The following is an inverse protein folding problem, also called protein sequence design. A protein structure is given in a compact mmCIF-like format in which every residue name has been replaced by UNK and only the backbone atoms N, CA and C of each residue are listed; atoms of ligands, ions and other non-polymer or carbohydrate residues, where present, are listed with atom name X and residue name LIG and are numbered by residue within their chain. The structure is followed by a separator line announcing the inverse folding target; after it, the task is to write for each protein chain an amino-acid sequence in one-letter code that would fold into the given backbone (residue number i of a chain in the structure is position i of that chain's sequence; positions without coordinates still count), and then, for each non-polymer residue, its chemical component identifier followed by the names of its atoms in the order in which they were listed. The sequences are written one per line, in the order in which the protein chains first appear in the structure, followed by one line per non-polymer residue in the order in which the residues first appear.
data_IF_942061631880
#
_entry.id   IF_942061631880
#
_cell.length_a   1.000
_cell.length_b   1.000
_cell.length_c   1.000
_cell.angle_alpha   90.00
_cell.angle_beta   90.00
_cell.angle_gamma   90.00
#
_symmetry.space_group_name_H-M   'P 1'
#
loop_
_entity.id
_entity.type
_entity.pdbx_description
1 polymer ?
#
# COMPACT_ATOMS: atom_id res chain seq x y z
N UNK A 1 -0.14 -8.27 7.37
CA UNK A 1 -0.05 -8.72 5.88
C UNK A 1 -1.31 -9.61 5.43
N UNK A 2 -2.64 -8.69 5.20
CA UNK A 2 -3.63 -9.47 5.13
C UNK A 2 -4.73 -8.21 3.97
N UNK A 3 -4.16 -7.30 3.40
CA UNK A 3 -4.32 -6.19 2.21
C UNK A 3 -3.82 -6.77 1.20
N UNK A 4 -2.91 -6.92 1.16
CA UNK A 4 -2.06 -6.81 -0.59
C UNK A 4 -3.05 -8.36 -1.58
N UNK A 5 -4.03 -9.02 -0.79
CA UNK A 5 -4.49 -10.04 -1.57
C UNK A 5 -6.01 -8.88 -2.62
N UNK A 6 -5.88 -7.97 -2.72
CA UNK A 6 -7.26 -7.72 -3.48
C UNK A 6 -6.77 -6.74 -4.67
N UNK A 7 -5.38 -6.58 -4.87
CA UNK A 7 -5.47 -5.60 -6.37
C UNK A 7 -5.19 -6.37 -7.20
N UNK A 8 -6.18 -7.07 -7.99
CA UNK A 8 -6.23 -7.76 -9.14
C UNK A 8 -7.26 -7.73 -9.75
N UNK A 9 -8.35 -6.88 -9.56
CA UNK A 9 -9.54 -7.56 -10.20
C UNK A 9 -9.82 -7.44 -11.43
N UNK A 10 -9.24 -7.07 -12.68
CA UNK A 10 -8.89 -6.55 -13.55
C UNK A 10 -8.65 -7.68 -14.51
N UNK A 11 -8.30 -8.49 -13.76
CA UNK A 11 -7.81 -9.98 -15.00
C UNK A 11 -8.49 -11.09 -15.17
N UNK A 12 -9.10 -11.07 -16.10
CA UNK A 12 -9.90 -12.48 -16.19
C UNK A 12 -9.50 -13.50 -16.28
N UNK A 13 -9.17 -14.13 -15.07
CA UNK A 13 -8.59 -15.41 -14.56
C UNK A 13 -9.21 -16.37 -15.58
N UNK A 14 -8.64 -17.18 -16.37
CA UNK A 14 -9.45 -18.70 -17.40
C UNK A 14 -10.25 -19.28 -16.18
N UNK A 15 -10.98 -19.93 -16.68
CA UNK A 15 -12.07 -20.88 -15.42
C UNK A 15 -11.31 -21.44 -14.70
N UNK A 16 -10.57 -22.44 -15.65
CA UNK A 16 -9.93 -23.48 -14.91
C UNK A 16 -8.52 -22.95 -13.73
N UNK A 17 -8.13 -21.76 -14.19
CA UNK A 17 -6.99 -21.37 -12.60
C UNK A 17 -8.11 -20.64 -12.04
N UNK A 18 -8.94 -20.10 -12.24
CA UNK A 18 -10.30 -19.99 -11.04
C UNK A 18 -10.65 -20.59 -10.11
N UNK A 19 -11.07 -22.07 -10.78
CA UNK A 19 -11.31 -23.37 -10.18
C UNK A 19 -10.40 -23.64 -9.21
N UNK A 20 -8.89 -24.33 -9.40
CA UNK A 20 -7.79 -24.20 -8.92
C UNK A 20 -7.46 -23.34 -7.84
N UNK A 21 -7.54 -22.16 -8.03
CA UNK A 21 -7.77 -20.82 -6.94
C UNK A 21 -8.68 -21.21 -5.73
N UNK A 22 -9.78 -21.19 -5.87
CA UNK A 22 -11.10 -21.63 -5.33
C UNK A 22 -10.83 -22.78 -4.36
N UNK A 23 -10.27 -24.18 -4.82
CA UNK A 23 -9.91 -25.45 -4.24
C UNK A 23 -9.07 -25.05 -3.17
N UNK A 24 -7.80 -24.12 -3.98
CA UNK A 24 -6.55 -23.87 -2.81
C UNK A 24 -7.38 -23.04 -1.52
N UNK A 25 -7.75 -22.23 -1.71
CA UNK A 25 -8.85 -21.29 -1.05
C UNK A 25 -9.27 -22.44 0.04
N UNK A 26 -10.42 -23.35 -0.35
CA UNK A 26 -10.97 -23.97 0.45
C UNK A 26 -10.10 -25.03 1.01
N UNK A 27 -9.56 -25.74 0.54
CA UNK A 27 -8.34 -26.60 1.24
C UNK A 27 -7.66 -25.94 2.25
N UNK A 28 -7.04 -24.86 2.10
CA UNK A 28 -5.99 -24.43 3.10
C UNK A 28 -7.00 -23.58 3.83
N UNK A 29 -8.28 -22.92 3.81
CA UNK A 29 -9.07 -22.16 4.60
C UNK A 29 -9.64 -23.21 5.49
N UNK A 30 -10.21 -24.10 5.44
CA UNK A 30 -10.88 -25.62 6.08
C UNK A 30 -10.05 -25.98 7.47
N UNK A 31 -10.49 -25.65 8.43
CA UNK A 31 -10.06 -26.51 9.79
C UNK A 31 -9.89 -27.97 9.75
N UNK A 32 -10.32 -28.23 8.62
CA UNK A 32 -10.83 -29.77 8.84
C UNK A 32 -9.75 -30.39 7.93
N UNK A 33 -8.96 -29.54 7.08
CA UNK A 33 -7.98 -29.85 6.28
C UNK A 33 -6.40 -29.45 6.11
N UNK A 34 -6.80 -28.71 7.09
CA UNK A 34 -5.69 -27.86 7.34
C UNK A 34 -4.95 -27.61 8.76
N UNK A 35 -3.89 -28.82 9.07
CA UNK A 35 -3.69 -28.91 10.46
C UNK A 35 -3.16 -27.90 11.14
N UNK A 36 -2.36 -27.03 10.15
CA UNK A 36 -2.01 -25.48 10.58
C UNK A 36 -2.97 -24.85 11.26
N UNK A 37 -3.95 -24.18 10.92
CA UNK A 37 -5.11 -23.71 10.75
C UNK A 37 -5.72 -24.23 12.41
N UNK A 38 -5.83 -25.44 12.07
CA UNK A 38 -6.33 -25.83 13.50
C UNK A 38 -5.22 -25.80 15.00
N UNK A 39 -4.26 -25.79 14.91
CA UNK A 39 -3.33 -25.97 15.44
C UNK A 39 -3.06 -24.78 16.27
N UNK A 40 -3.08 -23.62 15.34
CA UNK A 40 -3.15 -22.08 15.52
C UNK A 40 -4.07 -21.46 16.29
N UNK A 41 -5.57 -21.87 16.04
CA UNK A 41 -6.91 -21.97 16.68
C UNK A 41 -7.15 -22.57 18.39
N UNK A 42 -6.64 -23.60 18.09
CA UNK A 42 -6.78 -24.75 19.11
C UNK A 42 -5.50 -23.30 20.44
N UNK A 43 -4.23 -23.36 19.80
CA UNK A 43 -4.06 -22.23 20.81
C UNK A 43 -4.08 -20.49 21.32
N UNK A 44 -4.83 -20.04 19.97
CA UNK A 44 -5.78 -19.06 19.90
C UNK A 44 -6.62 -19.10 21.25
N UNK A 45 -7.86 -20.31 21.53
CA UNK A 45 -8.81 -20.73 22.03
C UNK A 45 -8.44 -21.03 23.61
N UNK A 46 -7.10 -21.91 23.84
CA UNK A 46 -5.95 -21.83 24.90
C UNK A 46 -5.70 -20.45 25.63
N UNK A 47 -5.32 -19.71 24.81
CA UNK A 47 -4.59 -18.14 25.07
C UNK A 47 -6.03 -17.32 25.23
N UNK A 48 -7.02 -17.62 25.54
CA UNK A 48 -8.65 -15.99 25.27
C UNK A 48 -8.22 -15.09 26.35
N UNK A 49 -7.86 -15.83 27.31
CA UNK A 49 -7.91 -14.97 28.56
C UNK A 49 -6.41 -14.31 28.87
N UNK A 50 -5.52 -14.79 28.16
CA UNK A 50 -3.99 -14.10 27.84
C UNK A 50 -4.04 -12.80 27.47
N UNK A 51 -4.61 -12.77 26.03
CA UNK A 51 -4.95 -11.86 24.94
C UNK A 51 -5.41 -10.38 25.14
N UNK A 52 -4.30 -9.23 25.47
CA UNK A 52 -4.40 -8.22 26.04
C UNK A 52 -5.55 -7.27 24.75
N UNK A 53 -6.35 -7.52 25.87
CA UNK A 53 -7.52 -6.55 24.45
C UNK A 53 -7.53 -5.27 25.07
N UNK A 54 -6.45 -4.61 23.45
CA UNK A 54 -6.33 -3.08 23.55
C UNK A 54 -7.14 -2.98 22.36
N UNK A 55 -7.72 -1.42 22.63
CA UNK A 55 -8.58 -1.26 21.44
C UNK A 55 -7.82 -1.05 20.06
N UNK A 56 -8.47 -1.56 18.91
CA UNK A 56 -7.82 -1.07 17.51
C UNK A 56 -7.72 0.29 17.02
N UNK A 57 -6.59 0.67 17.41
CA UNK A 57 -6.28 1.91 16.76
C UNK A 57 -6.29 2.14 14.65
N UNK A 58 -6.72 2.70 14.94
CA UNK A 58 -7.02 2.88 12.87
C UNK A 58 -5.69 3.87 13.01
N UNK A 59 -4.87 3.68 12.34
CA UNK A 59 -3.87 4.46 11.82
C UNK A 59 -4.15 5.21 11.26
N UNK A 60 -3.66 6.94 10.69
CA UNK A 60 -3.92 7.85 10.74
C UNK A 60 -4.01 8.01 9.26
N UNK A 61 -4.51 8.51 8.22
CA UNK A 61 -4.66 8.40 7.22
C UNK A 61 -2.82 9.36 6.78
N UNK A 62 -3.03 10.05 7.30
CA UNK A 62 -1.64 11.14 7.21
C UNK A 62 -0.27 10.26 7.49
N UNK A 63 -0.38 8.83 7.82
CA UNK A 63 0.94 8.19 7.93
C UNK A 63 1.20 7.40 6.79
N UNK A 64 0.51 7.27 5.72
CA UNK A 64 0.17 7.06 4.83
C UNK A 64 1.10 7.55 3.58
N UNK A 65 2.20 6.97 3.12
CA UNK A 65 3.49 7.05 1.80
C UNK A 65 3.31 6.54 0.39
N UNK A 66 3.13 7.51 -0.33
CA UNK A 66 3.58 6.53 -1.75
C UNK A 66 4.92 7.08 -1.89
N UNK A 67 5.59 5.51 -1.51
CA UNK A 67 6.40 5.47 -2.04
C UNK A 67 6.79 3.89 -2.99
N UNK A 68 7.42 4.76 -4.60
CA UNK A 68 8.22 3.76 -5.37
C UNK A 68 6.80 3.53 -6.08
N UNK A 69 5.98 3.62 -5.85
CA UNK A 69 4.57 3.43 -6.83
C UNK A 69 3.60 2.33 -5.85
N UNK A 70 4.14 2.52 -4.65
CA UNK A 70 3.74 1.56 -3.52
C UNK A 70 2.97 2.12 -2.42
N UNK A 71 1.90 2.24 -2.02
CA UNK A 71 1.34 2.82 -0.42
C UNK A 71 1.83 2.08 0.38
N UNK A 72 2.63 2.64 1.71
CA UNK A 72 3.37 2.18 2.54
C UNK A 72 2.70 3.00 3.78
N UNK A 73 2.80 2.20 5.19
CA UNK A 73 2.11 3.10 6.17
C UNK A 73 3.68 3.34 6.73
N UNK A 74 3.93 4.52 7.25
CA UNK A 74 5.20 5.01 7.78
C UNK A 74 4.61 6.00 9.06
N UNK A 75 4.34 6.06 10.00
CA UNK A 75 4.07 6.75 11.05
C UNK A 75 5.22 7.85 11.90
N UNK A 76 6.37 7.33 11.69
CA UNK A 76 7.63 8.22 11.72
C UNK A 76 7.50 9.12 10.84
N UNK A 77 7.10 8.99 9.50
CA UNK A 77 7.19 10.56 8.70
C UNK A 77 5.73 11.30 8.89
N UNK A 78 5.78 11.92 9.89
CA UNK A 78 4.04 12.74 9.47
C UNK A 78 4.27 13.88 8.90
N UNK A 79 3.29 14.49 8.05
CA UNK A 79 3.29 15.78 7.32
C UNK A 79 4.18 16.75 7.11
N UNK A 80 4.25 16.99 9.00
CA UNK A 80 5.09 18.04 9.27
C UNK A 80 6.90 17.95 9.93
N UNK A 81 6.73 16.53 9.97
CA UNK A 81 8.56 15.97 9.48
C UNK A 81 9.00 15.45 8.15
N UNK A 82 8.06 15.28 7.47
CA UNK A 82 8.37 14.44 6.42
C UNK A 82 9.38 15.59 5.27
N UNK A 83 10.24 14.83 4.64
CA UNK A 83 11.27 16.10 3.68
C UNK A 83 10.38 16.13 2.69
N UNK A 84 10.24 17.42 2.64
CA UNK A 84 9.62 18.03 1.28
C UNK A 84 11.02 18.43 -0.09
N UNK A 85 10.33 17.17 -1.15
CA UNK A 85 11.59 17.77 -1.99
C UNK A 85 10.66 18.21 -3.06
N UNK A 86 9.56 19.20 -3.02
CA UNK A 86 9.28 20.36 -4.38
C UNK A 86 9.80 21.16 -4.46
N UNK A 87 10.75 21.25 -3.55
CA UNK A 87 11.98 22.91 -4.05
C UNK A 87 13.10 22.31 -4.00
N UNK A 88 13.67 21.11 -3.98
CA UNK A 88 15.06 20.82 -3.76
C UNK A 88 15.57 20.54 -5.34
N UNK A 89 15.11 21.26 -6.30
CA UNK A 89 15.69 21.13 -7.93
C UNK A 89 16.72 21.72 -7.47
N UNK A 90 18.19 20.98 -8.33
CA UNK A 90 18.95 21.83 -8.64
C UNK A 90 18.70 22.67 -9.15
N UNK A 91 19.98 24.08 -9.23
CA UNK A 91 19.57 24.86 -10.13
C UNK A 91 20.42 24.43 -11.52
N UNK A 92 19.33 24.50 -12.50
CA UNK A 92 19.32 23.91 -14.09
C UNK A 92 18.13 24.49 -14.93
N UNK A 93 18.44 23.68 -16.39
CA UNK A 93 17.66 24.60 -17.60
C UNK A 93 16.50 24.95 -16.96
N UNK A 94 15.41 25.97 -16.66
CA UNK A 94 14.57 26.02 -16.42
C UNK A 94 14.05 26.41 -14.99
N UNK A 95 15.26 25.91 -13.76
CA UNK A 95 14.81 26.54 -12.72
C UNK A 95 15.94 27.07 -12.12
N UNK A 96 15.53 28.12 -11.61
CA UNK A 96 16.59 29.27 -10.97
C UNK A 96 16.47 28.53 -9.14
N UNK A 97 17.62 29.49 -8.71
CA UNK A 97 17.52 28.97 -6.88
C UNK A 97 16.66 29.47 -6.77
N UNK A 98 15.81 30.73 -6.81
CA UNK A 98 14.10 31.24 -6.45
C UNK A 98 13.21 30.17 -7.27
N UNK A 99 13.56 29.34 -7.57
CA UNK A 99 12.31 28.20 -8.35
C UNK A 99 12.17 27.66 -9.80
N UNK A 100 11.29 27.68 -10.51
CA UNK A 100 10.72 27.68 -11.80
C UNK A 100 10.93 28.77 -12.57
N UNK A 101 11.54 28.97 -13.52
CA UNK A 101 11.73 30.44 -14.48
C UNK A 101 10.54 30.36 -15.52
N UNK A 102 9.97 30.99 -15.48
CA UNK A 102 9.01 31.23 -16.68
C UNK A 102 9.12 30.94 -17.67
N UNK A 103 8.47 30.21 -18.61
CA UNK A 103 8.69 30.35 -20.11
C UNK A 103 8.70 31.86 -20.68
N UNK A 104 9.19 31.69 -21.50
CA UNK A 104 8.83 33.82 -21.95
C UNK A 104 7.95 33.67 -22.89
N UNK A 105 6.84 34.18 -23.17
CA UNK A 105 6.16 34.24 -23.76
C UNK A 105 5.79 34.64 -25.33
N UNK A 106 7.20 34.99 -25.83
CA UNK A 106 7.53 35.17 -27.22
C UNK A 106 7.95 34.02 -27.94
N UNK A 107 8.13 32.84 -27.23
CA UNK A 107 8.48 31.63 -27.49
C UNK A 107 7.02 30.88 -27.51
N UNK A 108 6.25 31.02 -27.90
CA UNK A 108 4.43 30.69 -27.91
C UNK A 108 4.38 30.89 -29.66
N UNK A 109 5.36 30.65 -29.87
CA UNK A 109 5.16 30.30 -32.08
C UNK A 109 3.63 28.92 -31.89
N UNK A 110 2.96 30.27 -32.22
CA UNK A 110 1.45 29.24 -32.75
C UNK A 110 1.77 28.55 -33.85
N UNK A 111 2.13 27.63 -33.97
CA UNK A 111 1.61 26.45 -35.34
C UNK A 111 0.34 26.66 -35.98
N UNK A 112 0.15 27.50 -37.07
CA UNK A 112 -0.79 27.48 -38.31
C UNK A 112 -0.59 26.03 -38.95
#
# INVERSE_FOLDING_TARGET
MAMELFQGLDNVCPLYEQKVHEYKLMKNGSMYTNDRLKNAWKHLVHNVETIKRQPYQFHHLNDFHFINYTVRYNPSQTISNRPTYRFNLKSGPGVDTYGQVPIPSDQMIFRD
#
